data_IF_318881195666
#
_entry.id   IF_318881195666
#
_cell.length_a   1.000
_cell.length_b   1.000
_cell.length_c   1.000
_cell.angle_alpha   90.00
_cell.angle_beta   90.00
_cell.angle_gamma   90.00
#
_symmetry.space_group_name_H-M   'P 1'
#
loop_
_entity.id
_entity.type
_entity.pdbx_description
1 polymer ?
#
# COMPACT_ATOMS: atom_id res chain seq x y z
N UNK A 1 29.57 34.11 12.59
CA UNK A 1 27.80 34.50 12.20
C UNK A 1 27.49 33.94 11.22
N UNK A 2 26.51 32.37 11.58
CA UNK A 2 25.84 31.86 10.34
C UNK A 2 24.77 32.13 10.47
N UNK A 3 23.73 32.47 9.12
CA UNK A 3 22.69 32.86 9.03
C UNK A 3 21.77 31.74 9.49
N UNK A 4 20.55 31.59 10.73
CA UNK A 4 19.91 30.71 10.82
C UNK A 4 18.51 30.92 10.06
N UNK A 5 18.86 29.27 9.65
CA UNK A 5 17.17 29.60 8.17
C UNK A 5 16.35 29.19 9.11
N UNK A 6 15.57 30.63 8.91
CA UNK A 6 14.32 30.22 9.65
C UNK A 6 13.56 29.41 9.21
N UNK A 7 13.20 28.09 9.89
CA UNK A 7 12.28 27.13 9.77
C UNK A 7 11.27 28.16 9.46
N UNK A 8 10.79 28.38 8.02
CA UNK A 8 9.61 28.12 8.06
C UNK A 8 8.39 27.25 8.52
N UNK A 9 7.91 27.98 9.75
CA UNK A 9 6.79 26.88 10.45
C UNK A 9 5.83 27.22 9.12
N UNK A 10 5.69 26.61 8.11
CA UNK A 10 4.14 26.73 7.28
C UNK A 10 3.67 25.91 8.33
N UNK A 11 2.49 26.89 9.12
CA UNK A 11 1.38 26.21 9.99
C UNK A 11 0.60 25.44 8.61
N UNK A 12 0.72 24.52 8.94
CA UNK A 12 -0.45 23.42 8.37
C UNK A 12 -1.87 23.61 8.33
N UNK A 13 -2.75 24.38 8.04
CA UNK A 13 -3.79 24.78 8.28
C UNK A 13 -4.69 23.51 7.67
N UNK A 14 -4.84 22.85 8.90
CA UNK A 14 -5.78 21.63 8.52
C UNK A 14 -7.13 21.92 9.58
N UNK A 15 -8.51 22.74 8.53
CA UNK A 15 -9.55 22.82 9.66
C UNK A 15 -9.84 21.97 9.80
N UNK A 16 -9.41 20.46 9.83
CA UNK A 16 -10.14 19.13 10.22
C UNK A 16 -9.78 18.62 11.56
N UNK A 17 -8.49 19.30 12.10
CA UNK A 17 -8.15 18.78 12.96
C UNK A 17 -8.49 17.81 14.36
N UNK A 18 -9.60 18.69 14.52
CA UNK A 18 -10.16 17.88 15.66
C UNK A 18 -11.04 17.04 15.35
N UNK A 19 -11.60 16.23 14.51
CA UNK A 19 -11.80 15.05 13.99
C UNK A 19 -10.94 14.43 13.54
N UNK A 20 -9.95 14.81 12.77
CA UNK A 20 -9.04 13.71 12.38
C UNK A 20 -7.98 13.31 13.44
N UNK A 21 -7.94 14.07 14.85
CA UNK A 21 -7.61 13.50 16.30
C UNK A 21 -8.62 12.71 16.40
N UNK A 22 -9.55 13.02 16.75
CA UNK A 22 -10.81 12.10 17.34
C UNK A 22 -10.47 10.49 16.60
N UNK A 23 -10.76 10.77 15.47
CA UNK A 23 -10.77 9.65 14.42
C UNK A 23 -9.44 9.08 14.61
N UNK A 24 -8.06 9.21 14.75
CA UNK A 24 -6.86 8.48 15.26
C UNK A 24 -7.14 7.76 16.48
N UNK A 25 -7.41 8.40 17.39
CA UNK A 25 -7.62 7.91 18.72
C UNK A 25 -8.89 6.54 18.69
N UNK A 26 -9.33 7.16 17.71
CA UNK A 26 -10.35 5.96 17.63
C UNK A 26 -9.68 4.42 16.59
N UNK A 27 -9.29 4.66 16.02
CA UNK A 27 -8.09 4.08 15.10
C UNK A 27 -7.30 3.51 15.95
N UNK A 28 -6.55 3.95 16.49
CA UNK A 28 -5.59 3.71 17.87
C UNK A 28 -6.11 2.20 18.70
N UNK A 29 -7.74 2.97 18.99
CA UNK A 29 -8.30 1.79 19.98
C UNK A 29 -8.82 0.44 19.25
N UNK A 30 -9.12 0.53 17.99
CA UNK A 30 -9.57 0.06 17.07
C UNK A 30 -8.60 -1.15 16.72
N UNK A 31 -7.59 -0.41 16.61
CA UNK A 31 -5.76 -1.70 16.19
C UNK A 31 -5.72 -2.35 17.15
N UNK A 32 -5.66 -1.81 18.50
CA UNK A 32 -5.24 -2.39 19.51
C UNK A 32 -5.89 -3.27 20.25
N UNK A 33 -7.51 -3.42 19.50
CA UNK A 33 -8.35 -4.10 20.53
C UNK A 33 -9.00 -5.26 19.38
N UNK A 34 -8.87 -5.08 18.31
CA UNK A 34 -9.00 -5.54 17.00
C UNK A 34 -8.39 -6.08 15.95
N UNK A 35 -7.66 -5.01 15.50
CA UNK A 35 -6.79 -5.04 13.80
C UNK A 35 -5.00 -5.89 14.70
N UNK A 36 -4.76 -5.73 15.33
CA UNK A 36 -3.30 -6.22 15.47
C UNK A 36 -3.59 -7.77 15.87
N UNK A 37 -4.62 -7.91 17.13
CA UNK A 37 -5.02 -9.04 17.39
C UNK A 37 -4.90 -9.96 16.16
N UNK A 38 -6.32 -9.73 15.22
CA UNK A 38 -6.43 -10.60 13.92
C UNK A 38 -5.35 -11.04 13.01
N UNK A 39 -4.49 -9.54 12.91
CA UNK A 39 -2.99 -9.82 12.22
C UNK A 39 -2.30 -10.75 12.53
N UNK A 40 -2.01 -10.80 14.06
CA UNK A 40 -1.27 -11.31 14.50
C UNK A 40 -1.54 -13.30 14.89
N UNK A 41 -2.94 -13.48 14.49
CA UNK A 41 -3.40 -14.58 14.60
C UNK A 41 -3.56 -14.94 13.27
N UNK A 42 -3.31 -14.24 12.19
CA UNK A 42 -2.66 -14.51 10.90
C UNK A 42 -1.67 -15.17 10.67
N UNK A 43 -1.18 -14.17 11.10
CA UNK A 43 0.79 -14.79 11.54
C UNK A 43 0.81 -15.51 11.97
N UNK A 44 0.13 -16.18 13.23
CA UNK A 44 0.65 -17.33 13.80
C UNK A 44 0.00 -18.53 13.00
N UNK A 45 -0.95 -18.17 12.13
CA UNK A 45 -1.42 -19.95 11.65
C UNK A 45 -1.13 -19.84 9.77
N UNK A 46 -1.15 -18.77 9.46
CA UNK A 46 -0.34 -18.67 8.42
C UNK A 46 1.12 -18.93 7.53
N UNK A 47 1.59 -20.14 6.69
CA UNK A 47 2.79 -20.11 6.46
C UNK A 47 3.11 -18.99 5.84
N UNK A 48 4.66 -18.91 5.93
CA UNK A 48 5.36 -18.06 4.88
C UNK A 48 5.40 -18.39 3.71
N UNK A 49 4.92 -19.26 3.14
CA UNK A 49 4.46 -18.49 1.26
C UNK A 49 2.95 -18.45 1.29
N UNK A 50 2.35 -18.60 2.09
CA UNK A 50 0.54 -18.38 2.02
C UNK A 50 0.72 -17.00 2.39
N UNK A 51 1.28 -16.83 3.27
CA UNK A 51 1.73 -14.79 3.53
C UNK A 51 2.22 -14.06 2.16
N UNK A 52 2.95 -14.92 1.68
CA UNK A 52 3.52 -14.18 0.48
C UNK A 52 3.07 -14.15 -0.67
N UNK A 53 2.15 -15.81 -0.67
CA UNK A 53 1.36 -15.16 -2.69
C UNK A 53 -0.14 -14.42 -2.01
N UNK A 54 -0.67 -14.04 -0.84
CA UNK A 54 -1.64 -13.18 -0.21
C UNK A 54 -0.90 -11.67 -0.94
N UNK A 55 0.20 -11.22 -0.25
CA UNK A 55 0.83 -9.90 -0.84
C UNK A 55 1.52 -9.95 -1.93
N UNK A 56 1.75 -11.00 -2.94
CA UNK A 56 1.75 -10.91 -4.52
C UNK A 56 0.42 -10.73 -4.79
N UNK A 57 -0.30 -11.91 -4.56
CA UNK A 57 -2.08 -11.24 -5.16
C UNK A 57 -2.30 -9.82 -5.20
N UNK A 58 -2.38 -9.19 -4.15
CA UNK A 58 -2.42 -7.67 -4.26
C UNK A 58 -1.78 -6.56 -5.43
N UNK A 59 -0.83 -7.11 -4.69
CA UNK A 59 0.51 -6.05 -5.52
C UNK A 59 0.07 -6.26 -7.16
N UNK A 60 -0.24 -7.67 -7.45
CA UNK A 60 -0.47 -8.43 -8.98
C UNK A 60 -1.61 -7.36 -9.34
N UNK A 61 -2.65 -7.10 -8.66
CA UNK A 61 -3.69 -5.83 -8.55
C UNK A 61 -3.52 -5.13 -8.50
N UNK A 62 -2.40 -4.48 -8.14
CA UNK A 62 -2.16 -2.87 -8.08
C UNK A 62 -1.74 -2.42 -9.19
N UNK A 63 -0.85 -4.03 -9.64
CA UNK A 63 -0.01 -3.20 -10.82
C UNK A 63 -0.94 -3.32 -11.84
N UNK A 64 -2.27 -4.00 -12.17
CA UNK A 64 -3.11 -3.74 -12.65
C UNK A 64 -3.64 -2.08 -13.23
N UNK A 65 -3.78 -1.84 -12.00
CA UNK A 65 -4.06 0.18 -11.96
C UNK A 65 -2.63 0.81 -12.40
N UNK A 66 -1.59 0.27 -11.89
CA UNK A 66 -0.11 0.66 -12.09
C UNK A 66 -0.51 0.93 -13.56
N UNK A 67 -0.59 -0.49 -14.47
CA UNK A 67 -0.47 -0.22 -15.85
C UNK A 67 -1.51 0.66 -16.82
N UNK A 68 -2.80 0.89 -16.02
CA UNK A 68 -3.76 1.88 -16.46
C UNK A 68 -3.45 3.18 -16.30
N UNK A 69 -3.02 3.46 -15.23
CA UNK A 69 -2.45 5.27 -14.65
C UNK A 69 -1.15 5.56 -15.87
N UNK A 70 -0.14 4.20 -16.23
CA UNK A 70 0.90 4.98 -16.79
C UNK A 70 0.67 4.71 -18.24
N UNK A 71 -0.38 4.27 -18.79
CA UNK A 71 -1.11 4.12 -20.01
C UNK A 71 -1.90 5.58 -20.23
N UNK A 72 -2.80 5.91 -19.69
CA UNK A 72 -3.09 7.36 -18.90
C UNK A 72 -2.90 8.51 -19.10
N UNK A 73 -1.33 8.00 -18.49
CA UNK A 73 -0.43 9.71 -18.40
C UNK A 73 0.82 9.29 -19.24
N UNK A 74 0.70 8.35 -20.31
CA UNK A 74 1.42 8.37 -21.69
C UNK A 74 3.04 7.54 -21.10
N UNK A 75 3.27 6.87 -20.28
CA UNK A 75 4.34 6.54 -19.92
C UNK A 75 4.33 4.71 -20.65
N UNK A 76 4.92 4.69 -21.59
CA UNK A 76 4.43 3.38 -22.50
C UNK A 76 5.64 2.14 -21.94
N UNK A 77 6.67 2.22 -21.37
CA UNK A 77 7.52 1.86 -21.14
C UNK A 77 7.24 1.25 -19.94
N UNK A 78 6.35 2.28 -18.86
CA UNK A 78 5.60 1.48 -17.62
C UNK A 78 4.35 0.62 -17.46
N UNK A 79 3.83 1.34 -19.04
CA UNK A 79 2.34 0.45 -19.29
C UNK A 79 2.78 -0.57 -19.57
N UNK A 80 3.36 -0.92 -20.19
CA UNK A 80 3.84 -2.77 -20.80
C UNK A 80 4.11 -3.15 -19.82
N UNK A 81 5.92 -2.63 -18.82
CA UNK A 81 6.09 -3.66 -18.37
C UNK A 81 5.01 -3.98 -17.05
N UNK A 82 4.31 -3.15 -16.27
CA UNK A 82 2.85 -3.45 -15.79
C UNK A 82 2.23 -4.17 -16.02
N UNK A 83 1.50 -4.00 -17.51
CA UNK A 83 1.26 -4.93 -18.20
C UNK A 83 1.37 -6.40 -18.35
N UNK A 84 2.82 -7.10 -18.79
CA UNK A 84 3.64 -7.76 -19.10
C UNK A 84 3.31 -8.13 -17.34
N UNK A 85 3.87 -8.43 -16.22
CA UNK A 85 3.70 -8.46 -15.15
C UNK A 85 2.48 -9.03 -14.77
N UNK A 86 1.63 -8.45 -14.95
CA UNK A 86 -0.25 -8.84 -14.84
C UNK A 86 -0.70 -9.77 -15.13
N UNK A 87 -0.21 -9.87 -16.58
CA UNK A 87 -0.61 -11.41 -17.47
C UNK A 87 0.57 -12.47 -16.80
N UNK A 88 1.69 -12.39 -16.95
CA UNK A 88 2.47 -13.76 -16.43
C UNK A 88 2.34 -14.03 -15.34
N UNK A 89 1.63 -13.25 -13.90
CA UNK A 89 1.65 -13.16 -12.55
C UNK A 89 -0.03 -14.06 -12.61
N UNK A 90 -0.80 -13.59 -13.50
CA UNK A 90 -2.06 -13.87 -13.18
C UNK A 90 -2.22 -15.39 -13.95
N UNK A 91 -1.26 -15.97 -15.20
CA UNK A 91 -1.44 -16.71 -15.76
C UNK A 91 -0.52 -18.15 -15.08
N UNK A 92 0.23 -18.13 -15.24
CA UNK A 92 1.80 -18.50 -14.88
C UNK A 92 2.26 -18.61 -13.10
N UNK A 93 1.70 -16.96 -13.05
CA UNK A 93 2.04 -17.13 -11.21
C UNK A 93 0.81 -17.68 -10.15
N UNK A 94 0.06 -18.23 -10.92
CA UNK A 94 -1.64 -18.90 -10.68
C UNK A 94 -2.24 -17.45 -9.63
N UNK A 95 -3.10 -16.91 -10.55
CA UNK A 95 -3.40 -15.92 -10.94
C UNK A 95 -2.84 -14.68 -9.78
N UNK A 96 -1.44 -14.69 -9.48
CA UNK A 96 -0.71 -13.71 -8.79
C UNK A 96 0.01 -14.52 -7.47
N UNK A 97 -0.38 -15.73 -7.28
CA UNK A 97 0.09 -16.06 -5.94
C UNK A 97 1.27 -16.33 -5.83
N UNK A 98 1.99 -16.65 -7.01
CA UNK A 98 3.41 -16.47 -7.34
C UNK A 98 3.65 -15.78 -8.26
N UNK A 99 4.80 -14.67 -8.09
CA UNK A 99 5.45 -13.88 -8.89
C UNK A 99 6.60 -14.50 -9.82
N UNK A 100 6.26 -13.85 -11.18
CA UNK A 100 7.31 -14.78 -12.16
C UNK A 100 8.33 -13.64 -12.55
#
# INVERSE_FOLDING_TARGET
>A
MVPMVEAQTQQEIDPWEGYNRWMFDFNGDTDRLIIRPVAKGYDAIMPEFGRIGVNNFFSNFYDFNGALNALLQGRIEQAVNNTFRVVANSTIGLFGLFDV
#
